data_IF_345113639866
#
_entry.id   IF_345113639866
#
_cell.length_a   1.000
_cell.length_b   1.000
_cell.length_c   1.000
_cell.angle_alpha   90.00
_cell.angle_beta   90.00
_cell.angle_gamma   90.00
#
_symmetry.space_group_name_H-M   'P 1'
#
loop_
_entity.id
_entity.type
_entity.pdbx_description
1 polymer ?
#
# COMPACT_ATOMS: atom_id res chain seq x y z
N UNK A 1 10.09 -12.60 14.72
CA UNK A 1 10.20 -12.85 13.19
C UNK A 1 9.28 -11.31 12.84
N UNK A 2 9.73 -10.61 11.66
CA UNK A 2 9.35 -9.11 11.19
C UNK A 2 8.60 -9.76 9.66
N UNK A 3 7.85 -8.82 9.29
CA UNK A 3 6.54 -9.28 8.16
C UNK A 3 6.96 -7.66 6.93
N UNK A 4 7.55 -7.98 5.99
CA UNK A 4 7.18 -6.93 4.68
C UNK A 4 5.94 -6.72 4.07
N UNK A 5 5.46 -5.65 3.76
CA UNK A 5 4.82 -5.33 2.99
C UNK A 5 5.48 -5.22 1.45
N UNK A 6 4.88 -5.88 0.41
CA UNK A 6 5.11 -5.40 -1.08
C UNK A 6 4.18 -4.16 -0.99
N UNK A 7 4.57 -3.55 -2.30
CA UNK A 7 4.19 -2.38 -2.46
C UNK A 7 2.40 -2.62 -3.36
N UNK A 8 2.43 -4.07 -4.04
CA UNK A 8 0.97 -4.48 -4.43
C UNK A 8 -0.33 -4.24 -3.26
N UNK A 9 0.26 -4.05 -2.17
CA UNK A 9 -0.52 -4.93 -1.20
C UNK A 9 -0.78 -2.83 -0.30
N UNK A 10 0.17 -2.63 -0.27
CA UNK A 10 -0.47 -1.28 -0.52
C UNK A 10 -1.07 -0.21 -1.51
N UNK A 11 -0.56 -1.11 -2.96
CA UNK A 11 -1.89 -0.41 -3.39
C UNK A 11 -2.94 -0.77 -3.64
N UNK A 12 -3.18 -1.87 -3.50
CA UNK A 12 -4.49 -2.37 -3.31
C UNK A 12 -5.22 -1.92 -1.90
N UNK A 13 -4.41 -1.53 -0.77
CA UNK A 13 -5.13 -1.17 0.69
C UNK A 13 -5.71 0.42 0.42
N UNK A 14 -4.73 1.21 -0.94
CA UNK A 14 -4.61 2.41 -1.86
C UNK A 14 -6.23 2.40 -2.44
N UNK A 15 -6.82 1.15 -3.09
CA UNK A 15 -7.78 1.04 -3.38
C UNK A 15 -7.58 1.20 -4.89
N UNK A 16 -6.15 0.97 -5.30
CA UNK A 16 -5.55 0.59 -6.60
C UNK A 16 -5.67 -0.59 -7.30
N UNK A 17 -6.90 -1.16 -7.33
CA UNK A 17 -7.23 -2.58 -8.03
C UNK A 17 -8.56 -2.97 -8.17
N UNK A 18 -8.82 -4.14 -8.37
CA UNK A 18 -10.38 -4.61 -8.03
C UNK A 18 -10.89 -4.78 -6.64
N UNK A 19 -11.95 -4.92 -6.64
CA UNK A 19 -12.79 -4.92 -5.18
C UNK A 19 -12.26 -6.21 -4.42
N UNK A 20 -12.32 -7.39 -4.76
CA UNK A 20 -11.66 -8.33 -3.86
C UNK A 20 -10.31 -7.75 -3.26
N UNK A 21 -8.80 -7.62 -4.44
CA UNK A 21 -7.84 -7.47 -3.88
C UNK A 21 -8.13 -6.47 -2.53
N UNK A 22 -8.63 -5.45 -3.32
CA UNK A 22 -8.68 -4.18 -2.26
C UNK A 22 -9.17 -4.41 -1.00
N UNK A 23 -10.37 -5.20 -1.08
CA UNK A 23 -10.80 -5.53 0.35
C UNK A 23 -10.06 -6.42 0.61
N UNK A 24 -9.35 -7.73 0.09
CA UNK A 24 -8.18 -8.43 1.27
C UNK A 24 -7.38 -7.84 1.39
N UNK A 25 -6.63 -6.71 1.41
CA UNK A 25 -5.54 -6.14 1.57
C UNK A 25 -5.80 -5.41 2.54
N UNK A 26 -6.60 -5.06 2.54
CA UNK A 26 -7.47 -3.80 4.09
C UNK A 26 -7.55 -4.65 5.04
N UNK A 27 -8.33 -6.20 4.77
CA UNK A 27 -8.74 -7.57 5.64
C UNK A 27 -7.17 -8.49 6.31
N UNK A 28 -6.17 -8.15 5.21
CA UNK A 28 -4.80 -8.49 5.57
C UNK A 28 -3.87 -7.71 6.72
N UNK A 29 -3.95 -6.27 6.61
CA UNK A 29 -3.01 -5.21 6.77
C UNK A 29 -4.17 -5.29 8.33
N UNK A 30 -5.51 -5.43 8.86
CA UNK A 30 -5.46 -5.29 10.17
C UNK A 30 -5.56 -6.38 10.69
N UNK A 31 -5.11 -7.23 10.56
CA UNK A 31 -4.91 -8.56 11.29
C UNK A 31 -3.26 -8.57 11.73
N UNK A 32 -2.10 -7.63 11.28
CA UNK A 32 -0.49 -7.49 11.37
C UNK A 32 -0.43 -6.22 12.19
N UNK A 33 -0.11 -7.17 13.66
CA UNK A 33 0.77 -5.78 14.53
C UNK A 33 1.73 -4.98 13.80
N UNK A 34 1.23 -3.44 14.42
CA UNK A 34 1.82 -2.93 13.89
C UNK A 34 3.79 -2.88 13.89
N UNK A 35 3.97 -3.84 15.27
CA UNK A 35 5.60 -3.44 15.77
C UNK A 35 6.29 -4.21 14.62
N UNK A 36 5.35 -5.37 14.17
CA UNK A 36 5.80 -6.41 13.63
C UNK A 36 6.10 -6.48 11.99
N UNK A 37 5.29 -5.00 11.30
CA UNK A 37 5.61 -5.10 10.26
C UNK A 37 6.79 -3.69 9.66
N UNK A 38 7.37 -4.16 8.54
CA UNK A 38 8.70 -3.24 7.91
C UNK A 38 8.48 -2.80 6.68
N UNK A 39 8.54 -1.54 6.92
CA UNK A 39 8.25 -0.68 5.42
C UNK A 39 9.36 -0.61 4.99
N UNK A 40 10.34 -1.02 3.90
CA UNK A 40 11.35 -0.18 3.32
C UNK A 40 10.86 1.23 2.49
N UNK A 41 12.03 2.28 2.62
CA UNK A 41 11.48 3.29 2.01
C UNK A 41 11.60 3.46 0.60
N UNK A 42 12.13 2.23 0.05
CA UNK A 42 11.84 2.06 -1.67
C UNK A 42 10.43 1.78 -1.73
N UNK A 43 9.99 1.03 -0.79
CA UNK A 43 8.36 0.75 -1.15
C UNK A 43 7.11 2.10 -1.25
N UNK A 44 7.59 3.40 -0.34
CA UNK A 44 6.96 4.33 0.11
C UNK A 44 7.09 4.58 -1.57
N UNK A 45 8.40 5.14 -2.04
CA UNK A 45 8.83 5.62 -3.42
C UNK A 45 8.05 4.99 -4.65
N UNK A 46 7.73 3.74 -4.57
CA UNK A 46 6.97 2.44 -5.27
C UNK A 46 5.71 3.33 -5.21
N UNK A 47 5.10 2.91 -4.24
CA UNK A 47 4.01 3.04 -3.39
C UNK A 47 3.43 4.71 -4.31
N UNK A 48 4.14 5.62 -4.32
CA UNK A 48 3.88 7.35 -4.95
C UNK A 48 3.55 6.94 -6.36
N UNK A 49 4.82 6.09 -7.01
CA UNK A 49 4.56 6.26 -8.62
C UNK A 49 3.53 5.79 -8.89
N UNK A 50 2.85 4.66 -8.10
CA UNK A 50 1.71 3.64 -8.66
C UNK A 50 0.50 4.80 -8.45
N UNK A 51 0.24 5.63 -6.81
CA UNK A 51 -0.86 6.54 -6.79
C UNK A 51 -0.48 7.70 -7.88
N UNK A 52 0.12 8.45 -8.70
CA UNK A 52 0.43 9.39 -9.07
C UNK A 52 0.37 8.87 -10.63
N UNK A 53 1.23 8.13 -11.04
CA UNK A 53 1.48 7.46 -12.18
C UNK A 53 -0.19 6.79 -12.63
N UNK A 54 -0.14 5.69 -11.90
CA UNK A 54 -1.54 4.38 -12.33
C UNK A 54 -2.71 5.11 -11.81
N UNK A 55 -3.24 5.55 -10.91
CA UNK A 55 -4.18 5.93 -9.83
C UNK A 55 -4.49 7.72 -10.51
N UNK A 56 -3.50 7.90 -11.13
CA UNK A 56 -3.49 9.94 -11.27
C UNK A 56 -4.13 10.37 -10.19
N UNK A 57 -3.50 10.36 -8.59
CA UNK A 57 -4.01 10.91 -7.83
C UNK A 57 -2.78 12.17 -7.90
N UNK A 58 -3.17 13.17 -7.17
CA UNK A 58 -2.41 14.53 -6.63
C UNK A 58 -1.34 14.31 -6.47
N UNK A 59 -0.70 14.89 -6.45
CA UNK A 59 0.59 14.87 -5.75
C UNK A 59 0.70 15.08 -4.43
N UNK A 60 -0.33 15.72 -4.22
CA UNK A 60 -0.50 16.36 -2.74
C UNK A 60 -1.12 15.03 -1.96
N UNK A 61 -2.34 14.64 -2.16
CA UNK A 61 -3.05 13.83 -2.04
C UNK A 61 -2.24 12.37 -2.23
N UNK A 62 -1.03 11.43 -2.69
CA UNK A 62 -0.29 10.67 -2.72
C UNK A 62 0.56 10.88 -1.56
N UNK A 63 1.09 11.93 -0.88
CA UNK A 63 2.07 12.09 -0.04
C UNK A 63 1.15 12.01 1.58
N UNK A 64 0.47 11.80 1.97
CA UNK A 64 -0.39 11.47 2.94
C UNK A 64 -0.19 10.45 3.64
#
# INVERSE_FOLDING_TARGET
MRIALDTNILAYAESVGDARRCAGAIRLIEKLPAELVLLPAQILGELFRVLTGKAKREVLHARQ
#
